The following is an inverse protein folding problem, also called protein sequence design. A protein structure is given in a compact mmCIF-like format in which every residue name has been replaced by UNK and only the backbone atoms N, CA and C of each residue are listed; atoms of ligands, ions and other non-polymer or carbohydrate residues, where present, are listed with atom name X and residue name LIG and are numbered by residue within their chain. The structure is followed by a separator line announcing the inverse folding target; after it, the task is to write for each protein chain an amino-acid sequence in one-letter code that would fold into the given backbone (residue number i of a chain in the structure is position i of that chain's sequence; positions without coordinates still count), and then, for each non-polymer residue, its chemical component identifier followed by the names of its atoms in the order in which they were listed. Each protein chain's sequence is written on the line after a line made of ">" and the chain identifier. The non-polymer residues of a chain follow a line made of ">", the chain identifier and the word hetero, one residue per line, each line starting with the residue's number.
data_IF_842017070761
#
_entry.id   IF_842017070761
#
_cell.length_a   1.000
_cell.length_b   1.000
_cell.length_c   1.000
_cell.angle_alpha   90.00
_cell.angle_beta   90.00
_cell.angle_gamma   90.00
#
_symmetry.space_group_name_H-M   'P 1'
#
loop_
_entity.id
_entity.type
_entity.pdbx_description
1 polymer ?
#
# COMPACT_ATOMS: atom_id res chain seq x y z
N UNK A 1 -10.31 -14.92 6.90
CA UNK A 1 -9.80 -16.30 5.87
C UNK A 1 -10.77 -16.33 4.86
N UNK A 2 -10.40 -15.88 3.03
CA UNK A 2 -11.59 -16.52 2.65
C UNK A 2 -11.08 -18.15 2.45
N UNK A 3 -12.40 -18.89 2.46
CA UNK A 3 -12.66 -20.50 2.21
C UNK A 3 -11.52 -20.82 0.76
N UNK A 4 -11.63 -20.00 -0.38
CA UNK A 4 -11.35 -19.77 -1.93
C UNK A 4 -9.32 -19.12 -1.87
N UNK A 5 -9.54 -19.37 -3.00
CA UNK A 5 -8.32 -18.81 -3.60
C UNK A 5 -9.22 -16.73 -4.12
N UNK A 6 -8.36 -16.30 -3.93
CA UNK A 6 -8.89 -14.82 -4.33
C UNK A 6 -8.88 -15.12 -5.89
N UNK A 7 -9.79 -14.48 -6.82
CA UNK A 7 -9.64 -14.87 -8.37
C UNK A 7 -9.16 -13.87 -8.84
N UNK A 8 -8.72 -13.47 -10.27
CA UNK A 8 -8.11 -12.82 -10.53
C UNK A 8 -8.79 -11.44 -10.92
N UNK A 9 -10.48 -11.62 -11.68
CA UNK A 9 -11.01 -10.51 -11.20
C UNK A 9 -11.25 -9.95 -9.80
N UNK A 10 -11.26 -10.76 -9.03
CA UNK A 10 -11.66 -9.76 -7.08
C UNK A 10 -9.75 -8.75 -6.93
N UNK A 11 -8.83 -10.14 -7.64
CA UNK A 11 -7.71 -9.18 -7.28
C UNK A 11 -7.45 -7.57 -8.61
N UNK A 12 -8.20 -7.62 -9.40
CA UNK A 12 -8.22 -6.83 -10.29
C UNK A 12 -8.81 -5.74 -10.03
N UNK A 13 -9.77 -5.92 -9.01
CA UNK A 13 -10.80 -4.71 -8.41
C UNK A 13 -9.78 -4.27 -7.40
N UNK A 14 -9.05 -4.81 -6.82
CA UNK A 14 -7.81 -4.22 -5.64
C UNK A 14 -6.97 -3.67 -5.96
N UNK A 15 -6.41 -4.14 -7.24
CA UNK A 15 -5.30 -3.05 -7.94
C UNK A 15 -6.17 -1.71 -8.39
N UNK A 16 -7.44 -1.87 -8.80
CA UNK A 16 -7.48 -0.52 -9.58
C UNK A 16 -8.36 0.07 -8.12
N UNK A 17 -8.60 -0.17 -7.19
CA UNK A 17 -8.97 0.94 -6.07
C UNK A 17 -7.50 0.88 -5.31
N UNK A 18 -6.19 0.46 -5.50
CA UNK A 18 -5.26 1.55 -4.73
C UNK A 18 -4.93 2.08 -6.00
N UNK A 19 -5.02 1.91 -7.82
CA UNK A 19 -5.03 2.94 -8.43
C UNK A 19 -5.43 4.16 -8.24
N UNK A 20 -7.09 3.99 -7.55
CA UNK A 20 -8.08 5.33 -7.56
C UNK A 20 -7.15 5.87 -6.48
N UNK A 21 -7.09 5.29 -4.99
CA UNK A 21 -6.54 5.67 -3.89
C UNK A 21 -5.46 6.73 -3.99
N UNK A 22 -4.36 6.18 -4.94
CA UNK A 22 -3.53 7.07 -5.13
C UNK A 22 -3.82 8.10 -6.02
N UNK A 23 -4.55 7.92 -7.20
CA UNK A 23 -4.94 9.36 -7.58
C UNK A 23 -5.83 10.34 -6.73
N UNK A 24 -6.38 9.90 -5.67
CA UNK A 24 -7.23 10.67 -5.01
C UNK A 24 -6.63 11.79 -4.39
N UNK A 25 -5.53 10.82 -3.40
CA UNK A 25 -4.45 10.99 -2.76
C UNK A 25 -3.66 12.17 -3.15
N UNK A 26 -3.20 11.97 -4.48
CA UNK A 26 -2.35 13.02 -5.60
C UNK A 26 -3.35 14.43 -6.00
N UNK A 27 -4.56 13.88 -6.20
CA UNK A 27 -5.29 15.07 -6.36
C UNK A 27 -6.05 16.10 -5.17
N UNK A 28 -6.12 15.53 -4.31
CA UNK A 28 -5.61 16.25 -3.16
C UNK A 28 -4.75 17.10 -2.45
N UNK A 29 -3.42 16.57 -2.78
CA UNK A 29 -2.25 16.95 -2.90
C UNK A 29 -1.84 18.48 -3.27
N UNK A 30 -2.19 18.34 -4.57
CA UNK A 30 -2.47 19.55 -5.32
C UNK A 30 -3.61 20.64 -4.75
N UNK A 31 -4.62 20.49 -4.06
CA UNK A 31 -5.30 21.16 -3.43
C UNK A 31 -6.71 21.43 -3.88
N UNK A 32 -6.74 19.81 -4.37
CA UNK A 32 -8.36 19.56 -5.10
C UNK A 32 -8.87 19.22 -3.78
N UNK A 33 -8.84 20.10 -2.43
CA UNK A 33 -9.43 19.83 -1.73
C UNK A 33 -10.98 18.91 -1.55
N UNK A 34 -11.56 18.66 -2.71
CA UNK A 34 -13.39 18.42 -2.92
C UNK A 34 -12.84 17.29 -3.15
N UNK A 35 -11.72 16.26 -3.18
CA UNK A 35 -11.48 14.94 -3.58
C UNK A 35 -11.66 14.05 -2.34
N UNK A 36 -11.75 15.21 -1.21
CA UNK A 36 -11.58 14.68 0.24
C UNK A 36 -12.99 15.11 0.88
N UNK A 37 -13.23 14.33 1.71
CA UNK A 37 -14.14 14.18 2.59
C UNK A 37 -14.53 15.91 3.31
N UNK A 38 -14.74 16.84 3.44
CA UNK A 38 -14.69 17.96 4.66
C UNK A 38 -15.70 17.58 5.31
N UNK A 39 -14.34 18.38 6.72
CA UNK A 39 -15.12 18.46 7.85
C UNK A 39 -15.95 19.27 7.77
N UNK A 40 -17.11 18.66 8.78
CA UNK A 40 -18.41 19.92 8.83
C UNK A 40 -18.02 21.29 9.86
N UNK A 41 -17.36 20.39 10.30
CA UNK A 41 -17.16 21.95 11.58
C UNK A 41 -15.17 21.89 11.75
N UNK A 42 -14.43 22.69 11.29
CA UNK A 42 -12.63 22.99 11.34
C UNK A 42 -12.39 22.87 10.28
N UNK A 43 -10.61 23.18 10.29
CA UNK A 43 -10.00 23.55 9.03
C UNK A 43 -9.90 21.88 8.48
N UNK A 44 -9.65 22.12 7.16
CA UNK A 44 -9.13 20.97 6.37
C UNK A 44 -7.81 20.54 6.99
N UNK A 45 -8.01 19.32 7.54
CA UNK A 45 -6.72 18.37 7.76
C UNK A 45 -5.81 17.61 6.72
N UNK A 46 -4.94 18.44 6.12
CA UNK A 46 -4.15 17.79 5.05
C UNK A 46 -3.38 16.31 5.01
N UNK A 47 -3.10 15.95 6.55
CA UNK A 47 -2.12 15.08 6.64
C UNK A 47 -3.23 13.86 6.87
N UNK A 48 -4.43 14.00 7.81
CA UNK A 48 -5.63 12.87 8.20
C UNK A 48 -6.64 13.44 7.20
N UNK A 49 -7.21 13.00 6.42
CA UNK A 49 -8.41 13.05 5.70
C UNK A 49 -8.94 11.75 5.12
N UNK A 50 -10.36 11.65 5.25
CA UNK A 50 -11.01 10.55 4.24
C UNK A 50 -11.25 10.71 2.85
N UNK A 51 -10.84 9.47 1.43
CA UNK A 51 -11.17 10.28 0.40
C UNK A 51 -12.86 10.14 0.51
N UNK A 52 -13.04 11.06 -0.72
CA UNK A 52 -14.51 10.83 -1.18
C UNK A 52 -14.67 10.25 -2.27
N UNK A 53 -14.89 8.96 -2.49
CA UNK A 53 -15.32 8.16 -3.29
C UNK A 53 -16.39 8.52 -4.05
N UNK A 54 -16.73 9.32 -3.80
CA UNK A 54 -18.29 9.63 -4.29
C UNK A 54 -18.21 10.34 -5.45
N UNK A 55 -17.32 11.32 -5.49
CA UNK A 55 -16.84 12.10 -6.78
C UNK A 55 -15.63 10.94 -7.21
N UNK A 56 -15.90 11.05 -8.77
CA UNK A 56 -15.48 10.28 -9.93
C UNK A 56 -14.12 11.16 -9.98
N UNK A 57 -13.01 10.31 -10.25
CA UNK A 57 -11.70 10.95 -11.10
C UNK A 57 -11.70 11.32 -12.33
N UNK A 58 -11.30 12.51 -12.41
CA UNK A 58 -11.55 12.95 -13.93
C UNK A 58 -10.29 12.21 -14.96
N UNK A 59 -10.07 11.23 -15.07
CA UNK A 59 -9.32 10.81 -15.48
C UNK A 59 -8.47 11.24 -17.24
N UNK A 60 -9.47 12.00 -18.00
CA UNK A 60 -9.53 12.67 -18.85
C UNK A 60 -9.88 14.04 -18.95
N UNK A 61 -9.82 14.52 -17.62
CA UNK A 61 -9.72 16.46 -17.79
C UNK A 61 -8.61 17.06 -18.64
N UNK A 62 -9.01 18.11 -19.08
CA UNK A 62 -7.92 18.87 -19.32
C UNK A 62 -7.38 20.27 -18.85
N UNK A 63 -8.25 20.07 -17.32
CA UNK A 63 -7.75 21.03 -16.51
C UNK A 63 -6.38 20.57 -15.74
N UNK A 64 -5.70 22.40 -16.30
CA UNK A 64 -4.14 22.32 -15.82
C UNK A 64 -3.52 21.22 -14.55
N UNK A 65 -4.13 21.89 -13.25
CA UNK A 65 -3.73 21.51 -11.90
C UNK A 65 -4.35 19.65 -11.95
N UNK A 66 -5.22 19.07 -12.23
CA UNK A 66 -5.74 17.90 -12.55
C UNK A 66 -5.01 16.40 -13.51
N UNK A 67 -4.50 17.52 -14.87
CA UNK A 67 -3.02 16.79 -15.86
C UNK A 67 -1.97 16.96 -14.78
N UNK A 68 -1.50 18.00 -14.23
CA UNK A 68 -0.03 17.75 -13.08
C UNK A 68 0.09 16.87 -12.54
N UNK A 69 -1.58 16.60 -11.22
CA UNK A 69 -1.45 15.97 -10.34
C UNK A 69 -1.33 14.23 -10.89
N UNK A 70 -2.13 14.15 -12.00
CA UNK A 70 -2.25 12.67 -12.64
C UNK A 70 -1.38 12.22 -13.15
N UNK A 71 -0.42 13.42 -13.98
CA UNK A 71 0.58 13.07 -14.92
C UNK A 71 1.54 11.77 -14.33
N UNK A 72 2.08 12.50 -13.20
CA UNK A 72 3.36 11.07 -12.45
C UNK A 72 2.41 9.95 -12.72
N UNK A 73 1.10 9.71 -12.62
CA UNK A 73 0.84 7.89 -12.71
C UNK A 73 0.83 7.29 -13.73
N UNK A 74 1.04 8.36 -14.96
CA UNK A 74 1.84 7.79 -16.57
C UNK A 74 3.16 7.91 -17.11
N UNK A 75 3.38 6.71 -17.98
CA UNK A 75 4.38 7.03 -19.01
C UNK A 75 4.17 7.89 -19.60
N UNK A 76 5.19 8.25 -20.26
CA UNK A 76 5.30 9.17 -21.84
C UNK A 76 4.14 8.85 -22.79
N UNK A 77 3.69 7.12 -22.64
CA UNK A 77 3.08 6.40 -23.84
C UNK A 77 1.44 6.57 -23.66
N UNK A 78 1.69 7.20 -22.57
CA UNK A 78 0.30 6.99 -22.24
C UNK A 78 -0.19 6.06 -21.17
N UNK A 79 1.04 4.90 -20.66
CA UNK A 79 0.55 3.24 -20.28
C UNK A 79 0.80 3.95 -19.12
N UNK A 80 0.46 3.28 -17.53
CA UNK A 80 -0.33 3.26 -16.28
C UNK A 80 1.16 2.81 -15.56
N UNK A 81 1.56 3.49 -14.56
CA UNK A 81 3.48 3.33 -14.14
C UNK A 81 2.74 2.25 -13.43
N UNK A 82 2.33 1.25 -13.16
CA UNK A 82 2.28 -0.13 -12.95
C UNK A 82 3.60 -0.19 -11.40
N UNK A 83 4.24 0.00 -11.56
CA UNK A 83 5.68 -0.29 -10.82
C UNK A 83 5.64 0.88 -10.13
N UNK A 84 5.08 1.98 -9.65
CA UNK A 84 4.37 2.71 -7.97
C UNK A 84 3.10 2.74 -7.68
N UNK A 85 2.45 1.32 -7.96
CA UNK A 85 1.37 1.20 -7.74
C UNK A 85 1.63 0.22 -5.95
N UNK A 86 1.90 0.81 -4.94
CA UNK A 86 2.55 0.21 -3.85
C UNK A 86 1.18 0.11 -2.64
N UNK A 87 0.94 -0.25 -1.63
CA UNK A 87 0.16 -0.65 -0.97
C UNK A 87 0.79 -0.84 0.33
N UNK A 88 0.72 0.04 1.37
CA UNK A 88 1.18 -0.08 2.29
C UNK A 88 0.04 -0.46 3.97
N UNK A 89 0.05 -1.71 4.20
CA UNK A 89 -0.46 -1.79 5.49
C UNK A 89 0.14 -2.38 6.40
N UNK A 90 -0.62 -2.41 7.83
CA UNK A 90 0.06 -2.22 9.15
C UNK A 90 -1.05 -3.49 9.62
N UNK A 91 -0.37 -4.11 10.85
CA UNK A 91 -1.03 -4.64 11.66
C UNK A 91 -0.24 -4.90 13.18
N UNK A 92 -0.83 -5.36 14.03
CA UNK A 92 -0.05 -5.44 15.46
C UNK A 92 0.43 -7.28 15.65
N UNK A 93 1.80 -7.09 15.68
CA UNK A 93 2.76 -8.40 15.49
C UNK A 93 2.26 -9.04 17.13
N UNK A 94 1.30 -10.13 17.23
CA UNK A 94 0.47 -10.74 18.06
C UNK A 94 1.82 -11.98 18.29
N UNK A 95 2.34 -12.27 17.77
CA UNK A 95 3.85 -13.00 17.65
C UNK A 95 4.54 -12.44 18.81
N UNK A 96 4.60 -11.55 18.83
CA UNK A 96 5.79 -10.33 19.67
C UNK A 96 4.94 -10.38 21.04
N UNK A 97 3.42 -9.85 20.99
CA UNK A 97 2.74 -9.49 22.23
C UNK A 97 2.97 -11.30 22.88
N UNK A 98 2.80 -12.17 22.16
CA UNK A 98 2.63 -12.83 23.00
C UNK A 98 3.81 -13.41 23.82
N UNK A 99 4.63 -13.30 23.53
CA UNK A 99 5.97 -13.54 24.48
C UNK A 99 6.26 -13.29 26.02
N UNK A 100 6.33 -14.06 26.61
CA UNK A 100 6.59 -13.89 28.17
C UNK A 100 6.74 -12.36 28.63
N UNK A 101 7.88 -12.47 28.17
CA UNK A 101 8.97 -10.94 28.36
C UNK A 101 7.94 -9.72 28.21
N UNK A 102 6.92 -9.91 26.85
CA UNK A 102 6.34 -8.47 26.41
C UNK A 102 5.01 -8.39 27.30
N UNK A 103 4.61 -9.60 27.96
CA UNK A 103 3.23 -9.62 28.59
C UNK A 103 2.93 -8.04 29.27
N UNK A 104 1.95 -7.77 29.05
CA UNK A 104 1.62 -5.76 30.11
C UNK A 104 1.21 -6.69 31.55
N UNK A 105 1.25 -6.11 32.41
CA UNK A 105 1.16 -5.92 33.47
C UNK A 105 0.19 -5.40 34.05
N UNK A 106 -1.06 -5.57 34.17
CA UNK A 106 -2.78 -5.63 34.14
C UNK A 106 -2.12 -4.38 35.70
N UNK A 107 -1.62 -5.25 36.59
CA UNK A 107 -1.44 -4.46 38.17
C UNK A 107 -1.21 -3.35 37.91
N UNK A 108 0.28 -3.10 37.18
CA UNK A 108 1.25 -2.07 37.22
C UNK A 108 0.88 -1.04 36.11
N UNK A 109 -0.04 -1.60 35.38
CA UNK A 109 -0.72 -0.43 33.92
C UNK A 109 0.79 -0.60 32.76
N UNK A 110 1.30 -1.43 32.64
CA UNK A 110 2.55 -1.29 31.85
C UNK A 110 3.24 -2.63 31.30
N UNK A 111 4.21 -2.07 30.38
CA UNK A 111 5.16 -3.27 30.07
C UNK A 111 6.26 -3.32 30.84
N UNK A 112 6.64 -4.62 30.81
CA UNK A 112 8.35 -4.85 31.77
C UNK A 112 9.66 -3.71 31.05
N UNK A 113 10.39 -3.55 31.57
CA UNK A 113 11.09 -2.45 31.77
C UNK A 113 12.04 -2.99 30.19
N UNK A 114 12.05 -4.02 30.61
CA UNK A 114 13.35 -5.15 29.32
C UNK A 114 12.15 -5.31 28.54
N UNK A 115 11.22 -5.25 28.27
CA UNK A 115 10.48 -5.51 27.25
C UNK A 115 10.67 -4.87 25.83
N UNK A 116 10.75 -5.94 24.66
CA UNK A 116 11.15 -5.52 23.45
C UNK A 116 10.29 -6.20 22.29
N UNK A 117 9.79 -5.13 21.43
CA UNK A 117 9.47 -5.78 20.26
C UNK A 117 10.06 -5.76 18.98
N UNK A 118 10.32 -6.98 18.32
CA UNK A 118 10.96 -6.82 16.81
C UNK A 118 9.90 -7.04 15.87
N UNK A 119 9.79 -5.80 15.27
CA UNK A 119 8.49 -5.67 14.08
C UNK A 119 9.40 -5.04 12.75
N UNK A 120 8.79 -5.28 11.86
CA UNK A 120 9.26 -5.61 10.63
C UNK A 120 8.93 -4.29 10.09
N UNK A 121 9.48 -3.01 9.44
CA UNK A 121 9.23 -2.07 9.01
C UNK A 121 9.65 -1.66 7.31
N UNK A 122 8.63 -1.32 6.26
CA UNK A 122 9.24 -1.05 5.56
C UNK A 122 8.98 0.01 4.56
N UNK A 123 9.73 0.77 3.56
CA UNK A 123 9.89 1.88 2.93
C UNK A 123 10.15 1.91 1.67
N UNK A 124 9.88 3.45 0.95
CA UNK A 124 10.21 3.30 -0.27
C UNK A 124 11.24 3.95 -0.19
N UNK A 125 12.59 3.91 -0.91
CA UNK A 125 13.74 4.46 -0.85
C UNK A 125 13.57 5.92 -1.56
N UNK A 126 14.95 6.50 -2.23
CA UNK A 126 14.70 7.97 -3.12
C UNK A 126 15.20 7.48 -4.65
N UNK A 127 15.25 6.10 -4.70
CA UNK A 127 15.23 5.30 -5.74
C UNK A 127 13.88 4.84 -6.51
N UNK A 128 12.95 4.61 -5.57
CA UNK A 128 11.70 3.84 -5.62
C UNK A 128 11.46 2.49 -5.47
N UNK A 129 12.39 1.90 -4.54
CA UNK A 129 12.65 0.66 -4.36
C UNK A 129 12.30 0.64 -2.98
N UNK A 130 11.49 -0.91 -2.91
CA UNK A 130 10.74 -1.12 -1.18
C UNK A 130 12.14 -1.60 -0.73
N UNK A 131 12.19 -1.46 0.26
CA UNK A 131 13.49 -1.86 1.34
C UNK A 131 12.79 -2.21 2.46
N UNK A 132 12.73 -3.15 3.09
CA UNK A 132 12.55 -4.28 4.37
C UNK A 132 13.89 -4.10 5.35
N UNK A 133 13.23 -3.67 6.44
CA UNK A 133 14.47 -3.92 7.91
C UNK A 133 13.51 -4.17 8.94
N UNK A 134 14.20 -5.24 9.70
CA UNK A 134 13.98 -5.88 11.10
C UNK A 134 14.07 -4.63 12.16
N UNK A 135 13.30 -4.04 12.86
CA UNK A 135 13.49 -3.06 13.68
C UNK A 135 13.40 -3.72 15.27
N UNK A 136 14.28 -3.51 15.98
CA UNK A 136 14.12 -3.97 17.56
C UNK A 136 13.86 -2.52 18.40
N UNK A 137 12.55 -2.15 18.91
CA UNK A 137 12.54 -1.12 19.91
C UNK A 137 11.77 -1.83 21.17
N UNK A 138 11.69 -0.59 22.09
CA UNK A 138 11.41 -1.10 23.28
C UNK A 138 9.74 -1.02 23.19
N UNK A 139 9.35 -2.02 24.17
CA UNK A 139 8.13 -1.91 24.29
C UNK A 139 7.35 -1.04 25.20
N UNK A 140 6.73 -0.13 24.77
CA UNK A 140 6.20 0.97 26.27
C UNK A 140 4.45 1.13 25.91
N UNK A 141 4.11 0.98 24.94
CA UNK A 141 2.84 0.83 24.75
C UNK A 141 2.49 -0.09 23.53
N UNK A 142 0.94 -0.28 23.19
CA UNK A 142 0.50 -1.27 21.95
C UNK A 142 1.17 -0.72 20.69
N UNK A 143 1.03 0.47 20.31
CA UNK A 143 1.79 0.83 19.17
C UNK A 143 3.26 0.26 18.76
N UNK A 144 3.97 0.10 19.58
CA UNK A 144 4.82 -0.51 19.80
C UNK A 144 5.28 -1.73 19.03
N UNK A 145 4.10 -2.29 19.08
CA UNK A 145 4.19 -3.93 18.02
C UNK A 145 3.62 -3.78 16.79
N UNK A 146 3.33 -2.43 16.47
CA UNK A 146 2.60 -2.49 14.83
C UNK A 146 4.09 -2.65 13.92
N UNK A 147 3.79 -3.43 13.06
CA UNK A 147 4.43 -3.95 11.64
C UNK A 147 3.84 -3.04 10.79
N UNK A 148 5.12 -2.72 9.68
CA UNK A 148 4.18 -2.05 8.36
C UNK A 148 4.85 -2.95 7.02
N UNK A 149 4.24 -3.01 5.77
CA UNK A 149 4.61 -3.72 5.13
C UNK A 149 4.04 -2.80 4.01
N UNK A 150 5.10 -2.49 2.86
CA UNK A 150 4.52 -2.61 1.77
C UNK A 150 4.97 -3.30 0.42
N UNK A 151 4.26 -3.74 -0.58
CA UNK A 151 4.10 -4.50 -1.11
C UNK A 151 3.92 -3.52 -2.56
N UNK A 152 4.20 -3.78 -3.74
CA UNK A 152 3.89 -3.79 -5.21
C UNK A 152 2.53 -4.63 -5.03
N UNK A 153 1.41 -4.01 -5.87
CA UNK A 153 0.44 -4.24 -5.95
C UNK A 153 0.32 -4.95 -7.32
N UNK A 154 1.16 -4.16 -8.51
CA UNK A 154 1.47 -5.14 -9.60
C UNK A 154 1.92 -6.71 -9.85
N UNK A 155 2.02 -7.64 -9.84
CA UNK A 155 2.53 -8.34 -9.88
C UNK A 155 3.85 -8.58 -10.95
N UNK A 156 5.43 -8.95 -10.20
CA UNK A 156 6.57 -8.84 -11.48
C UNK A 156 6.26 -9.40 -12.16
N UNK A 157 6.09 -9.20 -13.60
CA UNK A 157 5.53 -10.57 -14.69
C UNK A 157 7.38 -10.55 -14.79
N UNK A 158 8.49 -9.95 -14.64
CA UNK A 158 9.70 -10.46 -15.03
C UNK A 158 10.21 -11.87 -14.61
N UNK A 159 9.62 -11.73 -13.06
CA UNK A 159 10.25 -13.23 -12.36
C UNK A 159 9.85 -14.82 -13.30
N UNK A 160 9.06 -14.70 -14.52
CA UNK A 160 9.04 -15.61 -15.45
C UNK A 160 9.73 -15.80 -16.74
N UNK A 161 10.37 -14.71 -17.16
CA UNK A 161 11.53 -14.72 -17.96
C UNK A 161 12.77 -14.62 -17.46
N UNK A 162 13.12 -14.49 -15.69
CA UNK A 162 14.33 -15.06 -15.34
C UNK A 162 14.39 -16.49 -14.67
N UNK A 163 13.58 -17.03 -15.14
CA UNK A 163 13.67 -18.54 -14.83
C UNK A 163 14.13 -18.91 -15.97
N UNK A 164 15.51 -19.26 -16.41
CA UNK A 164 15.34 -20.11 -17.84
C UNK A 164 15.00 -21.81 -18.15
N UNK A 165 14.17 -22.30 -16.84
CA UNK A 165 13.59 -22.90 -17.00
C UNK A 165 11.65 -23.29 -17.76
N UNK A 166 11.89 -21.61 -18.13
CA UNK A 166 10.55 -21.76 -18.42
C UNK A 166 10.49 -21.44 -19.97
N UNK A 167 10.05 -21.79 -20.57
CA UNK A 167 10.38 -21.26 -22.09
C UNK A 167 9.36 -20.27 -22.71
N UNK A 168 9.62 -19.18 -22.47
CA UNK A 168 8.59 -18.44 -23.55
C UNK A 168 7.64 -18.59 -24.34
N UNK A 169 8.24 -19.62 -25.03
CA UNK A 169 7.27 -19.79 -26.91
C UNK A 169 6.77 -21.00 -26.40
N UNK A 170 6.36 -21.63 -24.85
CA UNK A 170 5.31 -23.10 -24.67
C UNK A 170 3.83 -22.12 -24.81
N UNK A 171 3.37 -22.88 -25.91
CA UNK A 171 2.09 -22.21 -26.25
C UNK A 171 0.84 -22.57 -24.82
N UNK A 172 0.82 -23.48 -24.07
CA UNK A 172 0.20 -23.07 -22.89
C UNK A 172 0.45 -22.23 -22.10
N UNK A 173 1.47 -21.67 -21.91
CA UNK A 173 1.68 -20.02 -21.16
C UNK A 173 0.98 -19.27 -22.26
N UNK A 174 1.02 -18.87 -23.38
CA UNK A 174 0.71 -18.07 -23.82
C UNK A 174 -0.71 -18.02 -23.43
N UNK A 175 -1.60 -18.72 -23.15
CA UNK A 175 -2.99 -18.59 -22.96
C UNK A 175 -2.88 -17.80 -21.48
N UNK A 176 -2.00 -18.00 -20.67
CA UNK A 176 -2.00 -17.20 -19.65
C UNK A 176 -1.78 -15.18 -19.52
N UNK A 177 -0.54 -15.07 -20.28
CA UNK A 177 -0.65 -13.96 -20.63
C UNK A 177 -1.45 -12.72 -21.28
N UNK A 178 -2.18 -13.17 -22.21
CA UNK A 178 -3.68 -12.17 -22.55
C UNK A 178 -4.45 -12.06 -22.18
N UNK A 179 -4.53 -12.31 -20.10
CA UNK A 179 -6.00 -12.20 -19.63
C UNK A 179 -5.61 -10.96 -18.46
N UNK A 180 -4.31 -10.06 -18.60
CA UNK A 180 -4.21 -8.58 -17.73
C UNK A 180 -4.47 -8.30 -18.17
#
# INVERSE_FOLDING_TARGET
>A
MDETEITNAKYKQFVFWVRDSIAYHRLVDAGLVEYAIQPRDGDFDEENYAINWKKKIPWTSKEEDVVEALEPMFYSDGGLRTIDLHYNYSWMNYDQAQLACNKFDVAKGKYPINATARVDSSWIDEDGWIRDSTVVRPLREPKDLITNKIISVYPDTMVWIRDFQYAYNDPMLRGYFNYI
#
